data_IF_237712047265
#
_entry.id   IF_237712047265
#
_cell.length_a   1.000
_cell.length_b   1.000
_cell.length_c   1.000
_cell.angle_alpha   90.00
_cell.angle_beta   90.00
_cell.angle_gamma   90.00
#
_symmetry.space_group_name_H-M   'P 1'
#
loop_
_entity.id
_entity.type
_entity.pdbx_description
1 polymer ?
#
# COMPACT_ATOMS: atom_id res chain seq x y z
N UNK A 1 -32.27 -15.61 -9.41
CA UNK A 1 -30.75 -15.15 -9.76
C UNK A 1 -29.58 -16.09 -10.28
N UNK A 2 -28.97 -16.58 -11.56
CA UNK A 2 -28.34 -17.63 -11.99
C UNK A 2 -26.89 -17.06 -11.37
N UNK A 3 -26.08 -18.05 -10.93
CA UNK A 3 -24.48 -17.49 -10.44
C UNK A 3 -24.15 -17.11 -12.24
N UNK A 4 -23.46 -16.08 -11.66
CA UNK A 4 -22.44 -15.48 -12.84
C UNK A 4 -21.32 -16.30 -12.77
N UNK A 5 -21.21 -17.83 -13.28
CA UNK A 5 -20.27 -18.47 -13.98
C UNK A 5 -19.34 -17.55 -14.83
N UNK A 6 -18.74 -17.14 -14.15
CA UNK A 6 -17.63 -16.62 -15.66
C UNK A 6 -15.68 -16.01 -14.69
N UNK A 7 -15.08 -17.47 -14.12
CA UNK A 7 -14.31 -17.85 -15.32
C UNK A 7 -13.56 -16.45 -16.03
N UNK A 8 -12.60 -15.36 -14.67
CA UNK A 8 -12.01 -14.45 -15.33
C UNK A 8 -10.92 -14.58 -14.12
N UNK A 9 -10.07 -16.02 -14.77
CA UNK A 9 -9.24 -16.39 -13.62
C UNK A 9 -8.00 -15.73 -14.18
N UNK A 10 -7.78 -15.08 -15.56
CA UNK A 10 -6.17 -14.45 -16.23
C UNK A 10 -6.57 -13.19 -15.91
N UNK A 11 -7.10 -12.24 -15.25
CA UNK A 11 -7.11 -10.88 -15.27
C UNK A 11 -6.35 -10.41 -14.37
N UNK A 12 -5.39 -9.88 -14.53
CA UNK A 12 -3.95 -9.37 -13.63
C UNK A 12 -4.45 -7.34 -13.56
N UNK A 13 -4.29 -6.72 -12.24
CA UNK A 13 -4.53 -5.30 -12.17
C UNK A 13 -3.16 -4.57 -11.81
N UNK A 14 -3.30 -3.61 -13.09
CA UNK A 14 -1.65 -2.97 -12.57
C UNK A 14 -2.15 -0.93 -11.84
N UNK A 15 -1.53 -1.01 -11.15
CA UNK A 15 -1.56 0.91 -10.97
C UNK A 15 -0.86 1.57 -10.99
N UNK A 16 -0.61 2.75 -11.38
CA UNK A 16 0.34 3.58 -11.44
C UNK A 16 -0.38 4.87 -11.19
N UNK A 17 0.69 5.69 -10.86
CA UNK A 17 -0.09 7.16 -10.04
C UNK A 17 1.17 8.24 -10.62
N UNK A 18 0.66 8.92 -11.25
CA UNK A 18 1.23 10.31 -12.40
C UNK A 18 0.38 11.49 -12.05
N UNK A 19 1.87 12.07 -11.62
CA UNK A 19 1.55 13.55 -11.30
C UNK A 19 0.64 14.42 -12.70
N UNK A 20 0.00 15.05 -12.67
CA UNK A 20 -0.58 15.82 -13.74
C UNK A 20 0.05 16.94 -13.42
N UNK A 21 -0.78 17.94 -15.09
CA UNK A 21 -0.22 19.37 -15.24
C UNK A 21 -1.57 19.69 -15.55
N UNK A 22 -2.10 20.52 -14.80
CA UNK A 22 -3.57 20.95 -14.76
C UNK A 22 -3.53 22.85 -14.97
N UNK A 23 -4.18 22.90 -15.97
CA UNK A 23 -4.35 24.64 -15.97
C UNK A 23 -5.38 25.18 -15.02
N UNK A 24 -5.80 26.20 -14.66
CA UNK A 24 -6.45 27.11 -13.76
C UNK A 24 -7.62 26.22 -13.93
N UNK A 25 -8.56 26.78 -14.94
CA UNK A 25 -10.12 25.68 -15.08
C UNK A 25 -9.94 24.55 -14.65
N UNK A 26 -9.22 23.76 -15.19
CA UNK A 26 -9.00 22.36 -14.91
C UNK A 26 -8.80 22.03 -12.89
N UNK A 27 -8.08 22.84 -12.37
CA UNK A 27 -8.28 23.26 -10.94
C UNK A 27 -9.57 23.16 -10.05
N UNK A 28 -9.83 24.44 -10.78
CA UNK A 28 -11.38 24.86 -9.78
C UNK A 28 -12.26 23.45 -10.28
N UNK A 29 -12.45 22.70 -11.43
CA UNK A 29 -13.00 21.61 -11.69
C UNK A 29 -12.53 20.32 -10.86
N UNK A 30 -11.57 20.21 -10.33
CA UNK A 30 -11.24 19.51 -9.81
C UNK A 30 -11.72 19.45 -8.01
N UNK A 31 -11.05 20.94 -7.98
CA UNK A 31 -12.05 21.47 -6.66
C UNK A 31 -13.18 21.12 -6.11
N UNK A 32 -14.21 21.49 -7.24
CA UNK A 32 -15.64 21.76 -7.12
C UNK A 32 -16.08 19.75 -7.18
N UNK A 33 -14.91 18.81 -7.75
CA UNK A 33 -14.95 17.47 -8.32
C UNK A 33 -15.02 16.77 -6.24
N UNK A 34 -13.71 17.73 -5.49
CA UNK A 34 -13.72 16.96 -4.31
C UNK A 34 -14.45 17.59 -3.70
N UNK A 35 -15.22 18.50 -3.35
CA UNK A 35 -15.82 19.11 -2.68
C UNK A 35 -17.09 18.45 -2.43
N UNK A 36 -18.03 18.03 -3.43
CA UNK A 36 -18.98 17.78 -4.23
C UNK A 36 -19.18 16.04 -3.91
N UNK A 37 -17.43 15.22 -3.41
CA UNK A 37 -17.40 13.99 -3.74
C UNK A 37 -17.53 13.88 -1.83
N UNK A 38 -17.16 14.98 -1.10
CA UNK A 38 -17.47 14.95 0.35
C UNK A 38 -18.86 15.26 0.53
N UNK A 39 -19.45 15.96 -0.35
CA UNK A 39 -21.10 16.03 0.22
C UNK A 39 -21.94 15.08 -0.13
N UNK A 40 -21.39 14.28 -1.28
CA UNK A 40 -22.08 12.80 -1.51
C UNK A 40 -22.14 12.23 -0.57
N UNK A 41 -20.76 11.97 0.00
CA UNK A 41 -20.22 10.86 0.68
C UNK A 41 -21.40 11.04 2.25
N UNK A 42 -21.15 12.17 2.61
CA UNK A 42 -21.87 12.62 3.84
C UNK A 42 -23.45 12.39 3.81
N UNK A 43 -23.93 13.34 2.26
CA UNK A 43 -25.66 12.97 2.57
C UNK A 43 -25.94 11.88 2.22
N UNK A 44 -24.89 10.67 1.33
CA UNK A 44 -25.43 9.13 1.42
C UNK A 44 -25.04 8.26 2.73
N UNK A 45 -24.43 9.03 3.63
CA UNK A 45 -24.06 8.05 4.69
C UNK A 45 -25.11 8.49 5.72
N UNK A 46 -26.09 9.61 5.14
CA UNK A 46 -27.72 10.33 6.51
C UNK A 46 -28.53 9.15 5.74
N UNK A 47 -28.57 9.10 4.29
CA UNK A 47 -29.31 7.95 3.75
C UNK A 47 -29.26 6.74 4.28
N UNK A 48 -28.07 6.72 4.36
CA UNK A 48 -27.45 4.88 4.51
C UNK A 48 -28.31 4.96 5.63
N UNK A 49 -28.00 5.15 6.88
CA UNK A 49 -28.54 5.40 8.33
C UNK A 49 -30.07 5.00 8.03
N UNK A 50 -31.23 6.75 7.73
CA UNK A 50 -32.46 6.70 7.37
C UNK A 50 -32.99 5.21 6.79
N UNK A 51 -32.17 4.75 5.92
CA UNK A 51 -32.91 3.62 5.33
C UNK A 51 -32.54 1.99 5.82
N UNK A 52 -31.71 2.38 7.08
CA UNK A 52 -31.16 1.21 8.12
C UNK A 52 -32.32 1.18 9.30
N UNK A 53 -32.03 2.39 9.87
CA UNK A 53 -33.48 2.21 10.85
C UNK A 53 -34.86 2.35 10.61
N UNK A 54 -35.26 2.85 9.50
CA UNK A 54 -36.52 2.17 8.33
C UNK A 54 -36.66 0.62 8.96
N UNK A 55 -35.38 0.52 7.79
CA UNK A 55 -35.31 -1.42 7.65
C UNK A 55 -35.60 -2.08 9.35
N UNK A 56 -34.76 -1.64 10.37
CA UNK A 56 -34.71 -2.23 11.70
C UNK A 56 -36.33 -2.10 12.60
N UNK A 57 -37.24 -1.06 12.00
CA UNK A 57 -38.39 -0.71 12.81
C UNK A 57 -39.43 -1.45 11.69
N UNK A 58 -39.40 -2.08 10.66
CA UNK A 58 -40.41 -2.81 9.62
C UNK A 58 -38.97 -3.63 8.81
N UNK A 59 -39.07 -4.58 9.12
CA UNK A 59 -38.11 -5.65 7.77
C UNK A 59 -38.81 -5.87 6.39
N UNK A 60 -40.20 -5.14 6.12
CA UNK A 60 -40.56 -5.52 4.82
C UNK A 60 -39.82 -4.23 3.76
N UNK A 61 -39.33 -2.95 5.07
CA UNK A 61 -38.81 -1.51 4.16
C UNK A 61 -37.11 -2.42 3.44
N UNK A 62 -36.74 -1.98 2.11
CA UNK A 62 -35.66 -2.45 1.52
C UNK A 62 -34.11 -1.86 2.53
N UNK A 63 -33.37 -2.98 2.82
CA UNK A 63 -32.26 -2.43 3.53
C UNK A 63 -31.17 -1.95 2.35
N UNK A 64 -30.60 -0.99 3.37
CA UNK A 64 -29.59 0.21 2.64
C UNK A 64 -28.47 -0.91 1.80
N UNK A 65 -28.51 -0.39 0.34
CA UNK A 65 -27.80 -0.56 -0.35
C UNK A 65 -27.00 0.25 -1.58
N UNK A 66 -25.92 0.07 -2.09
CA UNK A 66 -25.39 1.10 -2.78
C UNK A 66 -26.15 1.60 -4.17
N UNK A 67 -26.89 0.64 -4.49
CA UNK A 67 -28.42 1.26 -5.79
C UNK A 67 -29.17 1.83 -5.05
N UNK A 68 -29.97 1.17 -4.27
CA UNK A 68 -31.18 2.04 -3.48
C UNK A 68 -30.59 3.74 -3.35
N UNK A 69 -29.93 3.62 -2.38
CA UNK A 69 -28.99 4.62 -1.63
C UNK A 69 -28.56 6.15 -2.97
N UNK A 70 -27.70 5.49 -3.88
CA UNK A 70 -27.52 6.03 -4.98
C UNK A 70 -29.06 6.81 -6.51
N UNK A 71 -29.91 5.56 -5.69
CA UNK A 71 -31.04 6.14 -7.08
C UNK A 71 -31.90 7.04 -6.13
N UNK A 72 -31.75 6.98 -4.63
CA UNK A 72 -32.46 8.04 -3.81
C UNK A 72 -31.86 9.57 -3.64
N UNK A 73 -30.65 9.56 -3.80
CA UNK A 73 -29.96 10.91 -3.84
C UNK A 73 -29.66 11.42 -5.10
N UNK A 74 -30.04 10.76 -6.57
CA UNK A 74 -30.12 11.16 -7.77
C UNK A 74 -31.59 11.93 -7.69
N UNK A 75 -32.61 10.95 -7.21
CA UNK A 75 -34.43 11.42 -6.96
C UNK A 75 -34.50 12.71 -6.10
N UNK A 76 -32.99 13.24 -5.48
CA UNK A 76 -33.45 14.25 -4.35
C UNK A 76 -32.57 15.35 -4.51
N UNK A 77 -31.86 15.17 -5.71
CA UNK A 77 -31.06 16.41 -6.21
C UNK A 77 -31.32 17.90 -6.11
N UNK A 78 -30.57 18.75 -5.44
CA UNK A 78 -31.14 20.11 -5.40
C UNK A 78 -30.61 20.49 -7.17
N UNK A 79 -30.84 21.78 -7.44
CA UNK A 79 -31.03 22.80 -8.81
C UNK A 79 -29.14 23.02 -8.84
N UNK A 80 -28.46 23.17 -8.21
CA UNK A 80 -26.95 23.67 -7.89
C UNK A 80 -26.35 22.23 -8.09
N UNK A 81 -26.77 20.85 -8.06
CA UNK A 81 -26.24 19.91 -7.95
C UNK A 81 -26.10 19.33 -9.23
N UNK A 82 -27.05 19.01 -10.10
CA UNK A 82 -27.42 19.29 -11.42
C UNK A 82 -26.55 19.57 -12.50
N UNK A 83 -25.54 20.62 -11.96
CA UNK A 83 -24.60 20.88 -12.65
C UNK A 83 -23.00 19.99 -12.38
N UNK A 84 -22.96 18.93 -11.13
CA UNK A 84 -21.68 18.35 -10.65
C UNK A 84 -21.79 17.04 -12.02
N UNK A 85 -20.66 16.74 -11.51
CA UNK A 85 -20.05 15.23 -11.60
C UNK A 85 -20.88 14.16 -11.68
N UNK A 86 -21.93 13.65 -12.70
CA UNK A 86 -23.21 12.82 -11.61
C UNK A 86 -21.88 11.32 -11.91
N UNK A 87 -20.90 11.20 -12.36
CA UNK A 87 -20.01 10.20 -12.28
C UNK A 87 -19.58 10.16 -10.79
N UNK A 88 -19.35 11.30 -9.82
CA UNK A 88 -18.99 10.81 -8.59
C UNK A 88 -20.09 10.82 -7.92
N UNK A 89 -21.56 10.72 -7.77
CA UNK A 89 -22.74 10.14 -6.85
C UNK A 89 -22.34 8.68 -7.06
N UNK A 90 -22.35 8.15 -8.27
CA UNK A 90 -21.85 6.51 -8.57
C UNK A 90 -20.69 6.26 -7.99
N UNK A 91 -19.69 6.89 -7.91
CA UNK A 91 -18.22 6.40 -7.57
C UNK A 91 -18.45 6.60 -6.06
N UNK A 92 -18.96 7.43 -5.43
CA UNK A 92 -19.01 7.54 -3.80
C UNK A 92 -19.57 6.96 -2.76
N UNK A 93 -21.04 6.69 -3.46
CA UNK A 93 -21.78 5.95 -3.13
C UNK A 93 -21.11 4.86 -2.94
N UNK A 94 -20.59 3.71 -3.67
CA UNK A 94 -19.75 2.85 -3.94
C UNK A 94 -18.70 2.76 -3.13
N UNK A 95 -17.65 3.64 -2.81
CA UNK A 95 -16.79 4.01 -1.60
C UNK A 95 -17.74 3.88 -0.80
N UNK A 96 -18.45 4.30 -0.11
CA UNK A 96 -19.40 4.31 1.18
C UNK A 96 -19.96 3.06 2.04
N UNK A 97 -20.45 2.05 0.44
CA UNK A 97 -21.07 0.36 0.64
C UNK A 97 -19.59 -0.24 0.86
N UNK A 98 -18.46 -0.10 -0.04
CA UNK A 98 -17.43 -1.10 0.52
C UNK A 98 -16.71 -0.45 2.04
N UNK A 99 -16.72 0.42 2.46
CA UNK A 99 -16.55 0.82 3.88
C UNK A 99 -17.52 0.39 4.96
N UNK A 100 -18.74 0.44 4.45
CA UNK A 100 -19.31 -0.83 5.63
C UNK A 100 -19.17 -2.22 5.33
N UNK A 101 -18.77 -2.56 4.13
CA UNK A 101 -18.72 -3.98 3.85
C UNK A 101 -17.15 -4.40 4.64
N UNK A 102 -16.22 -3.51 4.39
CA UNK A 102 -15.22 -3.70 5.37
C UNK A 102 -15.15 -3.72 6.96
N UNK A 103 -16.19 -2.61 7.68
CA UNK A 103 -16.54 -3.07 9.08
C UNK A 103 -17.20 -4.40 9.39
N UNK A 104 -18.46 -4.65 8.23
CA UNK A 104 -18.80 -6.21 8.55
C UNK A 104 -18.17 -6.96 8.92
N UNK A 105 -17.29 -7.03 8.12
CA UNK A 105 -15.86 -7.77 7.95
C UNK A 105 -14.56 -7.46 8.86
N UNK A 106 -15.31 -7.20 9.71
CA UNK A 106 -14.28 -6.61 11.19
C UNK A 106 -12.88 -6.08 10.80
N UNK A 107 -12.32 -5.35 9.34
CA UNK A 107 -11.45 -5.09 8.90
C UNK A 107 -11.27 -3.50 8.89
N UNK A 108 -12.57 -2.68 9.38
CA UNK A 108 -12.71 -1.35 9.42
C UNK A 108 -13.76 -0.75 10.15
N UNK A 109 -13.83 0.34 10.76
CA UNK A 109 -14.51 0.76 11.52
C UNK A 109 -15.89 1.79 11.36
N UNK A 110 -16.57 1.69 11.49
CA UNK A 110 -18.17 2.46 11.40
C UNK A 110 -17.60 3.80 10.44
N UNK A 111 -18.26 4.10 9.23
CA UNK A 111 -18.51 5.22 8.20
C UNK A 111 -18.23 6.23 9.41
N UNK A 112 -17.44 7.17 8.70
CA UNK A 112 -17.68 8.69 9.50
C UNK A 112 -17.95 9.72 8.44
N UNK A 113 -18.46 10.74 8.85
CA UNK A 113 -18.75 11.93 7.87
C UNK A 113 -17.15 12.39 7.84
N UNK A 114 -17.23 12.91 6.58
CA UNK A 114 -15.96 13.96 5.88
C UNK A 114 -15.70 15.45 5.98
N UNK A 115 -14.89 15.75 6.19
CA UNK A 115 -14.51 16.89 6.58
C UNK A 115 -13.24 17.55 5.52
N UNK A 116 -13.65 19.05 5.21
CA UNK A 116 -11.84 19.33 4.36
C UNK A 116 -11.14 19.38 5.31
N UNK A 117 -11.16 19.25 6.59
CA UNK A 117 -10.13 19.34 7.40
C UNK A 117 -9.12 17.94 7.50
N UNK A 118 -10.13 17.17 7.67
CA UNK A 118 -9.68 15.92 7.83
C UNK A 118 -9.50 14.54 6.90
N UNK A 119 -9.70 15.03 5.61
CA UNK A 119 -9.82 14.10 4.51
C UNK A 119 -8.80 14.44 3.45
N UNK A 120 -8.36 13.64 2.90
CA UNK A 120 -7.12 13.99 1.27
C UNK A 120 -8.97 14.37 0.35
N UNK A 121 -8.30 15.14 -0.43
CA UNK A 121 -8.93 15.62 -1.63
C UNK A 121 -8.96 14.50 -2.92
N UNK A 122 -9.83 13.84 -3.07
CA UNK A 122 -9.82 12.96 -3.76
C UNK A 122 -11.31 12.90 -4.69
N UNK A 123 -11.10 12.54 -5.53
CA UNK A 123 -12.27 11.96 -6.67
C UNK A 123 -11.90 10.96 -7.92
N UNK A 124 -13.14 9.56 -7.50
CA UNK A 124 -12.78 8.93 -8.42
C UNK A 124 -13.92 8.75 -9.93
N UNK A 125 -13.16 8.20 -10.87
CA UNK A 125 -13.63 7.86 -12.09
C UNK A 125 -14.02 6.61 -12.85
N UNK A 126 -14.74 5.80 -13.11
CA UNK A 126 -14.79 4.54 -13.51
C UNK A 126 -15.22 4.75 -14.99
N UNK A 127 -14.49 3.39 -15.52
CA UNK A 127 -15.14 2.98 -16.79
C UNK A 127 -16.40 2.79 -17.19
N UNK A 128 -17.27 3.81 -17.33
CA UNK A 128 -19.23 3.16 -17.98
C UNK A 128 -18.62 2.51 -19.26
N UNK A 129 -17.78 3.38 -20.65
CA UNK A 129 -18.27 2.82 -21.95
C UNK A 129 -16.73 2.53 -21.90
N UNK A 130 -16.33 2.44 -23.14
CA UNK A 130 -15.31 2.43 -24.05
C UNK A 130 -14.74 3.51 -24.03
N UNK A 131 -14.97 4.90 -24.45
CA UNK A 131 -14.51 6.25 -24.40
C UNK A 131 -14.24 6.81 -23.23
N UNK A 132 -14.97 6.34 -22.32
CA UNK A 132 -15.41 7.42 -20.66
C UNK A 132 -13.92 7.58 -20.25
N UNK A 133 -13.14 6.51 -20.34
CA UNK A 133 -11.86 6.83 -19.56
C UNK A 133 -10.47 6.54 -21.02
N UNK A 134 -9.64 7.19 -21.35
CA UNK A 134 -8.71 7.53 -22.53
C UNK A 134 -7.24 7.79 -22.30
N UNK A 135 -6.36 6.97 -22.83
CA UNK A 135 -5.25 7.88 -22.40
C UNK A 135 -5.12 7.64 -23.68
N UNK A 136 -4.71 9.21 -24.83
CA UNK A 136 -4.37 9.84 -25.75
C UNK A 136 -2.94 10.66 -26.02
N UNK A 137 -2.62 10.65 -27.41
CA UNK A 137 -1.23 11.09 -27.67
C UNK A 137 -0.31 9.85 -27.74
N UNK A 138 0.79 10.73 -29.09
CA UNK A 138 1.88 9.60 -29.04
C UNK A 138 2.86 8.93 -28.15
N UNK A 139 2.90 9.41 -26.87
CA UNK A 139 3.29 9.13 -25.55
C UNK A 139 2.41 9.22 -24.68
N UNK A 140 1.38 8.05 -25.18
CA UNK A 140 0.09 8.27 -23.74
C UNK A 140 0.36 9.49 -22.65
N UNK A 141 0.53 10.68 -23.10
CA UNK A 141 0.65 11.23 -21.64
C UNK A 141 -0.78 12.29 -21.51
N UNK A 142 -1.99 12.20 -22.21
CA UNK A 142 -2.64 13.19 -22.30
C UNK A 142 -3.92 11.80 -21.73
N UNK A 143 -5.10 12.43 -20.74
CA UNK A 143 -5.73 11.77 -19.78
C UNK A 143 -7.03 12.37 -20.59
N UNK A 144 -8.54 11.67 -20.63
CA UNK A 144 -9.53 11.64 -21.07
C UNK A 144 -10.69 11.16 -19.82
N UNK A 145 -10.92 11.60 -19.00
CA UNK A 145 -11.84 11.36 -18.00
C UNK A 145 -13.19 11.52 -18.23
N UNK A 146 -14.58 10.98 -17.64
CA UNK A 146 -15.89 10.99 -17.85
C UNK A 146 -16.08 12.36 -17.08
N UNK A 147 -17.34 13.26 -17.97
CA UNK A 147 -17.93 14.36 -17.94
C UNK A 147 -17.05 15.52 -17.81
N UNK A 148 -15.71 15.68 -18.15
CA UNK A 148 -14.47 16.38 -18.57
C UNK A 148 -14.47 17.07 -20.21
N UNK A 149 -14.64 17.61 -20.53
CA UNK A 149 -14.71 18.02 -21.98
C UNK A 149 -13.06 18.17 -21.64
N UNK A 150 -12.37 18.65 -21.32
CA UNK A 150 -10.81 19.02 -21.73
C UNK A 150 -9.93 17.55 -21.43
N UNK A 151 -8.88 17.65 -21.91
CA UNK A 151 -7.56 16.80 -22.46
C UNK A 151 -6.96 16.95 -21.17
N UNK A 152 -6.43 16.11 -20.31
CA UNK A 152 -5.73 16.39 -19.00
C UNK A 152 -4.04 16.10 -19.38
N UNK A 153 -2.94 16.92 -18.97
CA UNK A 153 -1.95 16.36 -19.32
C UNK A 153 -1.75 15.86 -18.02
N UNK A 154 -0.84 14.53 -18.40
CA UNK A 154 0.49 13.57 -17.47
C UNK A 154 1.85 14.25 -17.47
N UNK A 155 2.57 14.21 -16.38
CA UNK A 155 3.93 14.63 -16.41
C UNK A 155 4.92 13.39 -17.30
N UNK A 156 4.75 12.07 -16.76
CA UNK A 156 4.66 10.95 -17.41
C UNK A 156 3.66 9.97 -18.22
N UNK A 157 4.36 9.34 -19.15
CA UNK A 157 3.78 8.31 -20.25
C UNK A 157 3.05 7.28 -19.49
N UNK A 158 1.88 6.92 -19.82
CA UNK A 158 1.16 5.75 -19.11
C UNK A 158 1.40 4.71 -20.28
N UNK A 159 2.63 3.63 -19.93
CA UNK A 159 2.91 2.64 -20.19
C UNK A 159 1.77 1.57 -20.57
N UNK A 160 0.87 1.69 -22.01
CA UNK A 160 0.09 0.35 -21.98
C UNK A 160 0.46 -0.46 -22.91
N UNK A 161 0.92 -2.00 -22.37
CA UNK A 161 0.55 -2.71 -23.42
C UNK A 161 -0.88 -3.09 -24.42
N UNK A 162 -0.82 -3.82 -25.35
CA UNK A 162 -1.52 -4.51 -26.35
C UNK A 162 -2.74 -4.92 -25.29
N UNK A 163 -3.94 -4.57 -25.12
CA UNK A 163 -4.92 -5.26 -24.48
C UNK A 163 -5.01 -4.94 -23.01
N UNK A 164 -4.40 -4.28 -22.48
CA UNK A 164 -4.73 -3.12 -21.47
C UNK A 164 -5.43 -2.34 -21.54
N UNK A 165 -6.73 -2.17 -20.72
CA UNK A 165 -7.97 -1.43 -20.49
C UNK A 165 -7.59 -0.68 -19.33
N UNK A 166 -8.24 0.55 -18.91
CA UNK A 166 -8.23 1.33 -18.11
C UNK A 166 -9.96 1.23 -17.51
N UNK A 167 -9.76 1.14 -16.31
CA UNK A 167 -10.88 0.73 -15.47
C UNK A 167 -11.27 1.49 -14.61
N UNK A 168 -10.56 2.68 -13.81
CA UNK A 168 -10.74 3.03 -12.76
C UNK A 168 -9.41 4.61 -12.58
N UNK A 169 -9.62 5.51 -12.74
CA UNK A 169 -9.28 6.92 -12.61
C UNK A 169 -9.15 7.49 -11.29
N UNK A 170 -8.35 7.55 -10.29
CA UNK A 170 -8.59 8.43 -8.69
C UNK A 170 -7.40 9.45 -8.86
N UNK A 171 -8.26 10.74 -9.10
CA UNK A 171 -7.45 12.11 -8.85
C UNK A 171 -7.62 12.70 -7.77
N UNK A 172 -6.30 12.80 -7.08
CA UNK A 172 -6.11 13.29 -5.76
C UNK A 172 -5.45 14.52 -5.65
N UNK A 173 -5.33 15.40 -4.58
CA UNK A 173 -4.60 16.37 -4.19
C UNK A 173 -3.69 16.66 -3.34
N UNK A 174 -2.20 16.29 -3.06
CA UNK A 174 -1.27 16.18 -2.36
C UNK A 174 -0.24 17.49 -2.42
N UNK A 175 -0.06 18.10 -1.36
CA UNK A 175 1.01 18.86 -1.29
C UNK A 175 1.13 20.32 -2.03
N UNK A 176 -0.44 20.93 -2.58
CA UNK A 176 -0.15 21.33 -3.62
C UNK A 176 -0.56 21.00 -5.22
N UNK A 177 -0.42 19.74 -5.07
CA UNK A 177 -0.18 18.94 -6.60
C UNK A 177 -1.01 18.06 -7.08
N UNK A 178 -1.60 17.85 -8.20
CA UNK A 178 -2.32 16.65 -8.25
C UNK A 178 -1.62 15.63 -8.88
N UNK A 179 -2.92 14.02 -8.76
CA UNK A 179 -1.76 12.73 -9.25
C UNK A 179 -2.98 12.39 -9.64
N UNK A 180 -2.92 11.77 -10.72
CA UNK A 180 -4.14 10.47 -10.89
C UNK A 180 -3.49 8.95 -11.00
N UNK A 181 -4.22 8.55 -10.20
CA UNK A 181 -4.00 6.89 -9.92
C UNK A 181 -5.19 6.27 -11.07
N UNK A 182 -4.31 5.32 -11.89
CA UNK A 182 -4.97 4.87 -12.41
C UNK A 182 -4.69 3.24 -12.48
N UNK A 183 -5.74 2.58 -12.94
CA UNK A 183 -6.00 1.14 -12.49
C UNK A 183 -6.42 0.71 -14.19
N UNK A 184 -5.06 -0.16 -14.08
CA UNK A 184 -5.69 -1.01 -15.86
C UNK A 184 -5.73 -2.46 -15.64
N UNK A 185 -6.72 -3.20 -16.26
CA UNK A 185 -6.55 -4.58 -16.16
C UNK A 185 -6.31 -4.84 -17.39
N UNK A 186 -5.83 -6.13 -17.49
CA UNK A 186 -4.93 -6.81 -18.50
C UNK A 186 -4.64 -8.14 -18.08
N UNK A 187 -4.68 -8.99 -19.50
CA UNK A 187 -4.86 -9.97 -19.68
C UNK A 187 -3.72 -10.91 -19.10
N UNK A 188 -3.16 -11.82 -18.13
CA UNK A 188 -1.45 -12.34 -18.00
C UNK A 188 -1.69 -13.45 -18.76
N UNK A 189 -1.33 -13.45 -20.43
CA UNK A 189 -0.66 -14.31 -20.61
C UNK A 189 0.93 -14.51 -20.91
N UNK A 190 1.61 -13.94 -19.71
CA UNK A 190 3.04 -14.60 -19.96
C UNK A 190 3.51 -16.12 -19.10
N UNK A 191 3.65 -16.91 -19.88
CA UNK A 191 4.35 -17.75 -19.40
C UNK A 191 4.60 -17.96 -18.47
N UNK A 192 4.65 -18.19 -17.35
CA UNK A 192 5.51 -18.33 -16.14
C UNK A 192 6.49 -18.86 -16.14
N UNK A 193 7.59 -18.58 -15.96
CA UNK A 193 8.93 -18.90 -16.32
C UNK A 193 9.03 -19.87 -15.12
N UNK A 194 8.96 -20.93 -15.05
CA UNK A 194 9.20 -21.76 -13.66
C UNK A 194 10.65 -21.53 -12.95
N UNK A 195 11.02 -20.75 -11.92
CA UNK A 195 12.03 -20.45 -11.65
C UNK A 195 12.19 -22.18 -10.81
N UNK A 196 13.93 -21.63 -11.03
CA UNK A 196 14.25 -23.36 -10.05
C UNK A 196 14.07 -23.60 -8.98
N UNK A 197 14.49 -23.72 -7.99
CA UNK A 197 14.33 -23.92 -6.58
C UNK A 197 15.61 -23.22 -6.43
N UNK A 198 15.35 -21.92 -5.62
CA UNK A 198 16.30 -21.08 -4.85
C UNK A 198 15.93 -20.47 -3.38
N UNK A 199 16.47 -20.41 -2.95
CA UNK A 199 15.93 -20.27 -1.32
C UNK A 199 17.06 -18.71 -0.78
N UNK A 200 16.50 -17.78 -0.16
CA UNK A 200 16.64 -16.75 0.29
C UNK A 200 16.29 -16.31 1.84
N UNK A 201 17.02 -16.27 3.01
CA UNK A 201 16.85 -15.97 4.22
C UNK A 201 16.89 -14.69 4.40
N UNK A 202 16.02 -13.91 5.16
CA UNK A 202 15.92 -12.40 5.14
C UNK A 202 15.79 -12.28 6.72
N UNK A 203 16.88 -11.74 7.47
CA UNK A 203 16.60 -10.70 8.24
C UNK A 203 16.11 -9.12 8.48
N UNK A 204 15.37 -8.69 9.55
CA UNK A 204 14.88 -7.33 9.29
C UNK A 204 15.74 -6.64 10.57
N UNK A 205 16.23 -5.72 10.44
CA UNK A 205 16.70 -4.96 11.32
C UNK A 205 16.78 -3.71 11.15
N UNK A 206 16.98 -2.87 12.36
CA UNK A 206 17.21 -1.08 12.16
C UNK A 206 18.49 -0.29 11.73
N UNK A 207 19.39 -1.00 12.22
CA UNK A 207 20.60 -0.39 11.85
C UNK A 207 20.93 -0.87 10.09
N UNK A 208 20.67 -2.24 9.61
CA UNK A 208 20.47 -2.48 8.47
C UNK A 208 19.03 -2.89 8.62
N UNK A 209 18.64 -2.73 7.09
CA UNK A 209 17.36 -2.64 6.80
C UNK A 209 17.00 -4.18 6.78
N UNK A 210 17.50 -4.59 5.83
CA UNK A 210 17.99 -6.27 5.90
C UNK A 210 19.24 -6.97 5.79
N UNK A 211 19.75 -8.21 6.21
CA UNK A 211 20.21 -9.09 5.72
C UNK A 211 19.97 -10.14 5.07
N UNK A 212 20.55 -10.97 4.36
CA UNK A 212 20.07 -11.58 3.28
C UNK A 212 21.35 -12.62 3.13
N UNK A 213 20.97 -14.15 2.94
CA UNK A 213 21.55 -14.95 2.68
C UNK A 213 20.87 -15.89 1.99
N UNK A 214 21.67 -16.41 0.62
CA UNK A 214 20.87 -17.04 -0.19
C UNK A 214 21.60 -18.40 -0.50
N UNK A 215 20.97 -18.84 -1.54
CA UNK A 215 21.26 -20.64 -1.53
C UNK A 215 22.88 -20.95 -2.17
N UNK A 216 23.10 -19.49 -2.52
CA UNK A 216 24.59 -19.77 -3.39
C UNK A 216 25.80 -18.89 -2.73
N UNK A 217 25.06 -18.98 -1.14
CA UNK A 217 26.13 -18.18 0.02
C UNK A 217 26.32 -17.04 -0.15
N UNK A 218 25.79 -16.42 -1.22
CA UNK A 218 25.66 -14.64 -0.92
C UNK A 218 25.42 -14.22 0.24
N UNK A 219 26.22 -13.09 0.65
CA UNK A 219 25.73 -12.58 2.13
C UNK A 219 25.84 -10.97 0.91
N UNK A 220 24.85 -10.24 1.76
CA UNK A 220 24.24 -9.16 1.16
C UNK A 220 23.64 -8.13 2.37
N UNK A 221 24.02 -6.73 2.64
CA UNK A 221 23.27 -6.14 4.27
C UNK A 221 23.01 -4.57 2.84
N UNK A 222 21.48 -4.31 3.12
CA UNK A 222 20.69 -3.44 3.07
C UNK A 222 20.80 -1.96 4.03
N UNK A 223 21.20 -0.97 4.09
CA UNK A 223 21.61 -0.18 5.05
C UNK A 223 20.26 0.25 5.29
N UNK A 224 19.56 0.52 6.23
CA UNK A 224 18.68 1.76 6.70
C UNK A 224 19.07 3.01 6.05
N UNK A 225 17.48 3.62 5.30
CA UNK A 225 17.36 4.92 5.59
C UNK A 225 17.49 5.54 6.32
N UNK A 226 17.71 5.67 7.49
CA UNK A 226 17.40 6.26 8.45
C UNK A 226 18.80 7.51 8.47
N UNK A 227 19.70 7.33 8.02
CA UNK A 227 20.75 8.57 8.04
C UNK A 227 20.46 9.31 6.39
N UNK A 228 20.16 8.68 5.70
CA UNK A 228 19.61 9.79 4.04
C UNK A 228 18.10 10.32 4.65
N UNK A 229 17.52 10.47 5.36
CA UNK A 229 16.61 10.49 5.76
C UNK A 229 16.48 12.08 6.74
N UNK A 230 18.08 11.93 8.10
CA UNK A 230 17.87 12.87 8.81
C UNK A 230 17.88 14.64 8.13
N UNK A 231 18.47 14.97 7.02
CA UNK A 231 18.33 16.66 6.62
C UNK A 231 17.10 16.62 6.38
N UNK A 232 16.22 15.58 5.74
CA UNK A 232 14.59 15.79 5.53
C UNK A 232 13.47 16.05 7.16
N UNK A 233 14.28 15.33 8.24
CA UNK A 233 13.66 15.36 9.52
C UNK A 233 13.90 16.82 9.42
N UNK A 234 14.78 16.98 9.86
CA UNK A 234 16.16 18.35 10.09
C UNK A 234 14.67 19.77 9.51
N UNK A 235 14.58 19.49 8.22
CA UNK A 235 13.69 20.37 7.58
C UNK A 235 12.44 20.88 8.14
N UNK A 236 11.65 19.26 8.38
CA UNK A 236 10.25 19.24 8.92
C UNK A 236 10.44 20.18 10.14
N UNK A 237 10.98 19.83 11.30
CA UNK A 237 11.14 20.51 12.26
C UNK A 237 11.09 21.82 12.52
N UNK A 238 11.92 22.07 11.04
CA UNK A 238 12.06 23.75 11.03
C UNK A 238 10.93 24.16 10.33
N UNK A 239 10.48 23.40 9.28
CA UNK A 239 8.76 23.75 8.77
C UNK A 239 7.37 24.12 10.24
N UNK A 240 7.76 23.29 11.34
CA UNK A 240 6.92 22.95 12.24
C UNK A 240 7.44 24.36 13.16
N UNK A 241 8.43 24.66 13.21
CA UNK A 241 9.11 26.06 14.37
C UNK A 241 8.43 27.26 13.37
N UNK A 242 8.42 27.29 12.01
CA UNK A 242 8.24 28.38 11.42
C UNK A 242 6.34 28.45 11.10
N UNK A 243 5.96 27.17 11.48
CA UNK A 243 4.03 27.29 11.19
C UNK A 243 3.57 27.47 12.30
N UNK A 244 4.77 27.36 13.63
CA UNK A 244 3.83 27.73 15.09
C UNK A 244 3.75 29.34 15.06
N UNK A 245 4.93 29.79 14.49
CA UNK A 245 4.77 30.93 14.68
C UNK A 245 3.73 31.89 13.16
N UNK A 246 3.17 31.61 12.61
CA UNK A 246 2.11 32.11 11.68
C UNK A 246 1.06 32.05 11.95
N UNK A 247 0.43 32.97 11.25
CA UNK A 247 -1.22 32.92 11.95
C UNK A 247 -1.70 31.68 10.85
N UNK A 248 -2.66 31.16 11.66
CA UNK A 248 -3.36 29.84 10.62
C UNK A 248 -4.31 30.54 9.93
N UNK A 249 -4.22 30.04 8.79
CA UNK A 249 -5.29 29.94 7.81
C UNK A 249 -4.69 31.25 6.66
N UNK A 250 -3.84 32.18 7.04
CA UNK A 250 -2.96 33.14 6.48
C UNK A 250 -2.02 32.35 4.95
N UNK A 251 -2.49 33.08 4.26
CA UNK A 251 -1.22 32.83 2.95
C UNK A 251 -0.08 32.46 3.20
N UNK A 252 0.64 33.25 4.25
CA UNK A 252 2.22 32.60 4.73
C UNK A 252 2.52 31.64 5.34
N UNK A 253 1.49 31.21 6.06
CA UNK A 253 0.93 29.44 6.51
C UNK A 253 0.70 28.78 5.71
N UNK A 254 -0.48 28.92 4.91
CA UNK A 254 -0.51 27.62 3.47
C UNK A 254 0.85 27.37 2.77
N UNK A 255 1.43 28.71 2.28
CA UNK A 255 2.88 28.04 1.73
C UNK A 255 3.93 27.82 2.58
N UNK A 256 3.73 27.73 3.73
CA UNK A 256 5.00 26.91 4.55
C UNK A 256 4.09 25.39 4.87
N UNK A 257 2.99 25.61 5.09
CA UNK A 257 2.15 24.18 5.04
C UNK A 257 2.45 23.50 3.85
N UNK A 258 2.66 23.95 2.97
CA UNK A 258 2.64 22.78 1.15
C UNK A 258 4.32 22.69 1.26
N UNK A 259 5.27 23.76 2.08
CA UNK A 259 6.57 23.08 1.69
C UNK A 259 6.74 22.16 2.98
N UNK A 260 6.24 22.09 4.01
CA UNK A 260 6.13 20.92 5.35
C UNK A 260 5.94 19.58 4.19
N UNK A 261 4.43 19.84 3.78
CA UNK A 261 4.11 18.66 3.22
C UNK A 261 4.66 17.89 1.95
N UNK A 262 5.17 18.83 1.13
CA UNK A 262 6.35 18.29 0.17
C UNK A 262 7.60 17.53 0.97
N UNK A 263 8.25 17.67 1.97
CA UNK A 263 8.78 17.18 2.45
C UNK A 263 8.59 15.99 3.36
N UNK A 264 7.37 15.94 3.73
CA UNK A 264 7.26 14.32 4.19
C UNK A 264 6.63 13.71 3.06
N UNK A 265 6.09 13.99 1.64
CA UNK A 265 6.12 13.24 0.35
C UNK A 265 7.27 12.87 -0.28
N UNK A 266 8.26 13.93 0.15
CA UNK A 266 9.84 13.07 -0.41
C UNK A 266 10.43 12.31 0.45
N UNK A 267 10.16 12.28 1.45
CA UNK A 267 9.86 10.87 2.96
C UNK A 267 10.03 9.61 2.00
N UNK A 268 8.32 9.86 1.82
CA UNK A 268 7.61 8.75 1.37
C UNK A 268 7.59 8.22 0.15
N UNK A 269 8.43 9.14 -0.80
CA UNK A 269 8.94 8.72 -1.99
C UNK A 269 9.99 7.94 -1.99
N UNK A 270 11.24 8.28 -1.47
CA UNK A 270 12.36 7.80 -1.14
C UNK A 270 12.16 6.12 -0.52
N UNK A 271 11.51 6.12 0.68
CA UNK A 271 11.00 4.93 1.24
C UNK A 271 10.57 3.56 0.08
N UNK A 272 9.61 4.41 -0.44
CA UNK A 272 8.50 3.12 -1.33
C UNK A 272 9.64 3.10 -2.12
N UNK A 273 10.12 4.03 -3.20
CA UNK A 273 11.30 3.95 -3.88
C UNK A 273 12.24 2.58 -3.62
N UNK A 274 12.66 2.36 -1.80
CA UNK A 274 13.93 1.78 -1.73
C UNK A 274 13.17 0.20 -1.81
N UNK A 275 11.83 0.05 -1.20
CA UNK A 275 10.91 -0.71 -0.81
C UNK A 275 10.72 -1.79 -1.80
N UNK A 276 10.09 -0.69 -2.77
CA UNK A 276 9.74 -1.38 -3.97
C UNK A 276 11.17 -2.02 -5.21
N UNK A 277 12.11 -1.55 -5.00
CA UNK A 277 13.48 -1.84 -5.81
C UNK A 277 14.08 -2.92 -5.18
N UNK A 278 13.56 -3.23 -3.58
CA UNK A 278 14.46 -4.21 -3.08
C UNK A 278 13.50 -5.61 -3.38
N UNK A 279 11.84 -4.89 -2.88
CA UNK A 279 11.22 -6.40 -2.89
C UNK A 279 11.07 -7.02 -4.82
N UNK A 280 11.03 -6.03 -5.47
CA UNK A 280 11.22 -6.79 -6.86
C UNK A 280 12.75 -7.24 -7.32
N UNK A 281 13.54 -7.02 -6.71
CA UNK A 281 14.97 -7.77 -6.95
C UNK A 281 14.77 -9.41 -6.05
N UNK A 282 14.04 -9.17 -5.24
CA UNK A 282 14.07 -10.42 -4.42
C UNK A 282 13.04 -11.12 -5.00
N UNK A 283 12.08 -10.96 -5.23
CA UNK A 283 10.59 -11.65 -5.82
C UNK A 283 11.10 -12.18 -7.18
N UNK A 284 12.23 -11.29 -8.11
CA UNK A 284 12.39 -11.46 -9.19
C UNK A 284 13.48 -12.94 -9.59
N UNK A 285 14.55 -13.11 -8.60
CA UNK A 285 15.49 -13.62 -8.05
C UNK A 285 14.71 -14.87 -7.85
N UNK A 286 14.44 -14.88 -6.58
CA UNK A 286 14.09 -16.17 -6.00
C UNK A 286 13.08 -16.99 -5.94
N UNK A 287 12.56 -18.29 -5.67
CA UNK A 287 11.14 -18.85 -5.50
C UNK A 287 10.80 -19.15 -4.19
N UNK A 288 11.46 -19.16 -3.50
CA UNK A 288 11.30 -19.95 -1.81
C UNK A 288 11.86 -18.33 -0.99
N UNK A 289 11.21 -17.51 -0.68
CA UNK A 289 11.55 -16.33 0.22
C UNK A 289 11.41 -16.32 1.82
N UNK A 290 11.91 -16.88 3.06
CA UNK A 290 11.89 -16.87 4.08
C UNK A 290 12.25 -15.81 5.12
N UNK A 291 10.96 -15.56 5.50
CA UNK A 291 11.44 -13.79 6.31
C UNK A 291 10.61 -14.14 7.91
N UNK A 292 11.21 -13.16 8.88
CA UNK A 292 10.48 -13.57 10.46
C UNK A 292 9.10 -12.86 10.74
N UNK A 293 8.21 -13.22 11.54
CA UNK A 293 7.32 -12.94 11.50
C UNK A 293 7.36 -11.66 12.92
N UNK A 294 7.90 -10.67 12.10
CA UNK A 294 7.63 -9.33 13.13
C UNK A 294 7.30 -8.82 13.39
N UNK A 295 6.58 -8.76 15.01
CA UNK A 295 5.38 -8.14 15.60
C UNK A 295 5.72 -6.68 16.17
N UNK A 296 5.88 -5.60 14.76
CA UNK A 296 6.37 -4.70 14.46
C UNK A 296 4.93 -3.36 15.48
N UNK A 297 4.25 -3.67 16.21
CA UNK A 297 3.25 -3.40 17.22
C UNK A 297 3.95 -3.37 18.79
N UNK A 298 4.19 -4.40 18.75
CA UNK A 298 4.75 -4.85 19.96
C UNK A 298 5.97 -3.82 20.32
N UNK A 299 7.15 -4.01 19.14
CA UNK A 299 8.31 -3.35 18.96
C UNK A 299 8.36 -1.39 19.32
N UNK A 300 7.02 -1.20 18.28
CA UNK A 300 6.72 0.61 19.10
C UNK A 300 6.21 0.82 19.84
N UNK A 301 6.26 -0.41 21.14
CA UNK A 301 6.29 0.68 22.28
C UNK A 301 7.19 1.07 23.40
N UNK A 302 8.76 0.66 22.55
CA UNK A 302 9.58 1.08 23.44
C UNK A 302 9.84 2.55 22.51
N UNK A 303 9.88 3.47 23.18
CA UNK A 303 9.46 5.12 22.93
C UNK A 303 10.50 5.74 22.30
N UNK A 304 11.91 5.36 22.68
CA UNK A 304 13.43 5.71 21.97
C UNK A 304 13.35 4.64 20.35
N UNK A 305 12.84 3.12 20.05
CA UNK A 305 13.03 3.07 19.15
C UNK A 305 11.96 3.13 18.28
N UNK A 306 10.89 3.36 18.18
CA UNK A 306 9.40 3.58 18.21
C UNK A 306 9.50 4.51 16.75
N UNK A 307 9.91 5.75 16.70
CA UNK A 307 10.24 6.39 15.72
C UNK A 307 11.62 5.86 14.43
N UNK A 308 12.47 5.08 15.13
CA UNK A 308 13.31 4.15 13.63
C UNK A 308 12.36 3.21 13.12
N UNK A 309 11.99 2.60 13.92
CA UNK A 309 11.16 1.12 13.71
C UNK A 309 9.44 1.46 12.65
N UNK A 310 8.92 2.31 13.21
CA UNK A 310 8.13 3.15 12.00
C UNK A 310 8.93 3.96 10.64
N UNK A 311 10.03 4.11 10.70
CA UNK A 311 10.38 4.26 9.50
C UNK A 311 11.12 3.48 8.72
N UNK A 312 10.76 2.39 8.93
CA UNK A 312 11.85 1.06 8.39
C UNK A 312 10.35 0.45 7.27
N UNK A 313 9.19 1.13 7.87
CA UNK A 313 8.58 0.37 7.24
C UNK A 313 8.09 -1.53 6.72
N UNK A 314 8.39 -2.14 7.75
CA UNK A 314 8.57 -3.90 7.45
C UNK A 314 7.32 -4.17 6.80
N UNK A 315 6.29 -3.89 7.55
CA UNK A 315 4.62 -4.24 7.02
C UNK A 315 4.52 -4.14 5.82
N UNK A 316 4.93 -2.35 5.31
CA UNK A 316 4.55 -2.03 3.72
C UNK A 316 5.77 -3.14 3.22
N UNK A 317 6.71 -3.97 3.03
CA UNK A 317 7.62 -4.47 2.75
C UNK A 317 7.21 -5.91 2.44
N UNK A 318 6.75 -6.34 3.72
CA UNK A 318 6.48 -7.92 3.58
C UNK A 318 5.02 -7.57 2.58
N UNK A 319 4.39 -6.79 3.34
CA UNK A 319 3.79 -6.10 1.82
C UNK A 319 3.52 -6.44 0.49
N UNK A 320 4.35 -5.77 -0.16
CA UNK A 320 5.12 -5.48 -1.24
C UNK A 320 5.57 -7.29 -1.68
N UNK A 321 6.18 -7.66 -1.04
CA UNK A 321 6.45 -9.22 -1.05
C UNK A 321 5.53 -10.34 -1.18
N UNK A 322 4.71 -10.45 -0.40
CA UNK A 322 3.81 -11.04 -0.63
C UNK A 322 2.66 -10.24 -2.01
N UNK A 323 2.14 -9.68 -2.46
CA UNK A 323 1.88 -9.46 -3.71
C UNK A 323 2.70 -9.47 -5.15
N UNK A 324 3.85 -9.21 -5.22
CA UNK A 324 4.56 -9.33 -5.69
C UNK A 324 4.99 -10.98 -5.96
N UNK A 325 5.66 -11.75 -4.91
CA UNK A 325 5.36 -13.04 -5.08
C UNK A 325 4.23 -13.79 -5.85
N UNK A 326 3.00 -13.17 -5.56
CA UNK A 326 1.96 -13.85 -6.29
C UNK A 326 2.25 -13.37 -7.95
N UNK A 327 2.72 -12.47 -8.21
CA UNK A 327 2.84 -12.30 -9.52
C UNK A 327 3.68 -13.13 -9.92
N UNK A 328 5.19 -13.33 -9.24
CA UNK A 328 6.44 -13.56 -9.91
C UNK A 328 6.20 -15.33 -9.56
N UNK A 329 5.57 -16.14 -9.25
CA UNK A 329 5.50 -17.04 -8.57
C UNK A 329 6.48 -17.69 -7.40
N UNK A 330 6.57 -17.11 -6.74
CA UNK A 330 7.10 -17.29 -5.66
C UNK A 330 6.63 -17.51 -4.30
N UNK A 331 6.96 -18.18 -3.17
CA UNK A 331 6.22 -18.57 -2.07
C UNK A 331 7.06 -17.77 -1.25
N UNK A 332 6.34 -17.21 -0.03
CA UNK A 332 6.57 -16.24 0.84
C UNK A 332 6.25 -17.36 1.99
N UNK A 333 7.33 -17.44 3.05
CA UNK A 333 7.70 -18.71 3.83
C UNK A 333 8.15 -17.51 4.96
N UNK A 334 7.00 -17.35 6.34
CA UNK A 334 6.86 -16.87 7.67
C UNK A 334 7.34 -17.88 8.52
N UNK A 335 8.63 -17.85 9.12
CA UNK A 335 9.34 -18.38 10.34
C UNK A 335 8.14 -18.29 11.24
N UNK A 336 7.65 -19.24 12.21
CA UNK A 336 7.57 -19.22 13.33
C UNK A 336 7.73 -18.02 14.08
N UNK A 337 6.85 -17.76 15.30
CA UNK A 337 6.64 -16.22 15.50
C UNK A 337 7.75 -16.53 16.81
N UNK A 338 8.37 -18.11 17.07
CA UNK A 338 9.41 -18.29 18.20
C UNK A 338 10.02 -19.04 18.06
N UNK A 339 10.21 -19.07 16.36
CA UNK A 339 11.92 -19.29 15.51
C UNK A 339 13.22 -18.90 16.32
N UNK A 340 13.80 -19.25 16.74
CA UNK A 340 14.94 -18.25 17.36
C UNK A 340 16.41 -17.90 16.72
N UNK A 341 15.82 -17.75 15.42
CA UNK A 341 16.59 -17.21 14.00
C UNK A 341 18.05 -16.72 15.01
N UNK A 342 18.51 -15.86 15.97
CA UNK A 342 19.17 -15.57 16.15
C UNK A 342 20.24 -16.11 17.37
N UNK A 343 19.61 -17.26 17.88
CA UNK A 343 20.06 -18.39 18.52
C UNK A 343 20.65 -19.48 18.61
N UNK A 344 20.38 -19.90 17.16
CA UNK A 344 20.35 -21.14 16.65
C UNK A 344 22.08 -21.16 15.96
N UNK A 345 23.02 -21.67 15.95
CA UNK A 345 24.20 -22.01 15.05
C UNK A 345 23.57 -22.36 13.88
N UNK A 346 24.22 -21.72 12.98
CA UNK A 346 24.13 -21.88 11.66
C UNK A 346 25.01 -23.15 10.58
N UNK A 347 26.07 -23.33 11.49
CA UNK A 347 26.91 -24.49 11.05
C UNK A 347 26.42 -25.65 11.57
N UNK A 348 26.29 -25.89 13.66
CA UNK A 348 26.17 -27.11 13.98
C UNK A 348 24.42 -27.34 14.13
N UNK A 349 23.66 -26.74 14.00
CA UNK A 349 22.45 -26.58 15.13
C UNK A 349 22.01 -26.19 16.41
N UNK A 350 23.63 -26.14 16.90
CA UNK A 350 23.27 -25.84 18.48
C UNK A 350 22.26 -24.68 18.71
N UNK A 351 21.86 -24.63 19.93
CA UNK A 351 20.77 -23.88 20.51
C UNK A 351 20.97 -22.63 21.29
N UNK A 352 21.27 -21.69 21.58
CA UNK A 352 22.06 -21.41 22.75
C UNK A 352 20.70 -20.97 23.94
N UNK A 353 20.89 -21.03 25.30
CA UNK A 353 19.55 -21.18 25.96
C UNK A 353 20.05 -20.54 27.10
N UNK A 354 18.67 -20.13 28.35
CA UNK A 354 19.20 -19.93 29.26
C UNK A 354 19.97 -18.45 29.56
N UNK A 355 20.91 -18.18 30.37
CA UNK A 355 21.83 -17.39 30.33
C UNK A 355 23.24 -17.12 29.17
N UNK A 356 23.33 -18.35 27.96
CA UNK A 356 24.20 -17.79 27.10
C UNK A 356 23.51 -17.63 26.11
N UNK A 357 22.49 -16.88 26.03
CA UNK A 357 21.50 -16.61 24.68
C UNK A 357 22.29 -15.11 24.53
N UNK A 358 22.41 -15.05 23.08
CA UNK A 358 23.05 -14.19 22.36
C UNK A 358 22.04 -12.27 23.25
N UNK A 359 22.70 -11.61 23.79
CA UNK A 359 22.12 -10.38 23.62
C UNK A 359 22.56 -9.52 22.87
N UNK A 360 21.22 -8.52 22.58
CA UNK A 360 21.15 -7.71 21.58
C UNK A 360 22.07 -6.41 21.10
N UNK A 361 22.90 -6.32 22.21
CA UNK A 361 24.02 -5.42 22.04
C UNK A 361 25.19 -6.52 21.22
N UNK A 362 25.25 -8.01 21.77
CA UNK A 362 26.24 -8.51 20.78
C UNK A 362 26.09 -8.68 19.37
N UNK A 363 27.14 -8.53 18.83
CA UNK A 363 26.81 -8.16 17.05
C UNK A 363 27.88 -9.53 16.42
N UNK A 364 28.66 -10.06 17.45
CA UNK A 364 29.06 -11.62 16.81
C UNK A 364 28.45 -12.43 17.53
N UNK A 365 28.03 -13.77 16.94
CA UNK A 365 27.57 -14.99 17.68
C UNK A 365 29.03 -15.78 17.49
N UNK A 366 29.32 -16.30 18.37
CA UNK A 366 29.88 -17.48 18.87
C UNK A 366 29.05 -18.73 19.40
N UNK A 367 29.50 -19.75 18.79
CA UNK A 367 29.08 -21.18 18.88
C UNK A 367 29.81 -21.93 19.98
N UNK A 368 29.58 -22.13 20.96
CA UNK A 368 30.92 -23.05 22.06
C UNK A 368 30.94 -24.42 21.67
N UNK A 369 29.93 -24.82 21.09
CA UNK A 369 29.83 -26.39 20.57
C UNK A 369 30.97 -26.82 19.47
N UNK A 370 30.58 -25.63 17.97
CA UNK A 370 31.93 -26.26 17.32
C UNK A 370 32.27 -25.02 16.84
N UNK A 371 32.55 -23.92 17.68
CA UNK A 371 34.01 -22.38 17.73
C UNK A 371 33.27 -21.78 17.08
N UNK A 372 31.86 -21.96 15.67
CA UNK A 372 31.91 -21.47 14.86
C UNK A 372 31.37 -19.62 15.17
N UNK A 373 31.98 -18.62 14.55
CA UNK A 373 31.97 -16.78 15.09
C UNK A 373 31.48 -16.45 13.89
N UNK A 374 30.45 -15.44 13.75
CA UNK A 374 30.01 -15.27 12.66
C UNK A 374 29.17 -13.89 13.03
N UNK A 375 28.61 -12.91 12.19
CA UNK A 375 27.87 -11.80 12.38
C UNK A 375 26.17 -12.52 12.93
N UNK A 376 26.13 -12.00 13.93
CA UNK A 376 24.74 -12.29 14.51
C UNK A 376 23.63 -11.91 13.70
N UNK A 377 23.33 -11.54 12.62
CA UNK A 377 22.61 -10.57 12.11
C UNK A 377 22.80 -11.32 10.85
N UNK A 378 23.55 -12.21 10.27
CA UNK A 378 24.03 -12.83 9.10
C UNK A 378 23.41 -14.24 9.46
N UNK A 379 23.83 -14.81 10.41
CA UNK A 379 23.60 -16.00 11.23
C UNK A 379 22.05 -16.30 11.52
N UNK A 380 21.09 -15.87 11.93
CA UNK A 380 20.15 -15.31 11.44
C UNK A 380 19.23 -15.26 10.06
N UNK A 381 20.05 -14.74 9.13
CA UNK A 381 19.41 -14.86 8.05
C UNK A 381 19.88 -16.82 7.03
N UNK A 382 20.92 -17.29 7.26
CA UNK A 382 21.18 -18.44 7.36
C UNK A 382 19.95 -19.17 8.00
N UNK A 383 19.84 -19.13 9.06
CA UNK A 383 18.95 -20.16 10.00
C UNK A 383 17.54 -19.80 8.89
N UNK A 384 17.28 -18.58 8.67
CA UNK A 384 15.82 -18.47 8.12
C UNK A 384 15.63 -19.51 6.57
N UNK A 385 16.92 -18.88 5.89
CA UNK A 385 17.19 -19.61 4.73
C UNK A 385 16.88 -20.86 5.15
N UNK A 386 17.77 -21.39 6.11
CA UNK A 386 17.45 -23.77 5.97
C UNK A 386 16.22 -23.60 6.80
N UNK A 387 15.71 -22.95 7.75
CA UNK A 387 14.12 -22.96 8.28
C UNK A 387 12.87 -22.73 6.67
N UNK A 388 13.26 -22.36 6.10
CA UNK A 388 12.35 -22.11 4.09
C UNK A 388 12.76 -23.79 3.90
N UNK A 389 13.69 -23.67 3.66
CA UNK A 389 14.47 -25.47 2.91
C UNK A 389 14.13 -26.70 3.30
N UNK A 390 13.56 -26.94 5.17
CA UNK A 390 13.22 -28.02 5.84
C UNK A 390 11.44 -27.97 5.69
N UNK A 391 11.40 -26.15 5.65
CA UNK A 391 9.87 -26.58 5.75
C UNK A 391 9.50 -27.04 4.28
N UNK A 392 9.86 -26.60 3.09
CA UNK A 392 9.45 -26.64 1.50
C UNK A 392 9.96 -28.37 1.40
N UNK A 393 11.05 -28.87 2.03
CA UNK A 393 11.14 -30.65 2.14
C UNK A 393 10.20 -30.97 2.45
N UNK A 394 9.68 -30.77 4.08
CA UNK A 394 7.70 -31.27 4.83
C UNK A 394 7.19 -30.92 3.82
N UNK A 395 6.67 -30.22 3.21
CA UNK A 395 5.49 -30.05 2.39
C UNK A 395 5.66 -30.94 0.93
N UNK A 396 7.15 -30.95 0.51
CA UNK A 396 7.40 -32.36 -0.78
C UNK A 396 6.98 -33.60 -0.45
N UNK A 397 7.28 -33.85 1.22
CA UNK A 397 7.47 -35.28 1.32
C UNK A 397 5.76 -35.45 1.95
N UNK A 398 4.97 -34.34 2.04
CA UNK A 398 3.24 -35.07 2.00
C UNK A 398 3.45 -34.83 3.86
N UNK A 399 4.21 -34.21 4.57
CA UNK A 399 3.98 -33.83 6.20
C UNK A 399 3.78 -32.81 6.24
N UNK A 400 2.41 -32.73 6.57
CA UNK A 400 1.62 -31.59 6.94
C UNK A 400 2.47 -30.97 8.08
N UNK A 401 2.57 -29.37 7.98
CA UNK A 401 3.21 -28.74 9.03
C UNK A 401 2.14 -28.76 10.16
N UNK A 402 2.60 -29.14 10.91
CA UNK A 402 2.03 -28.81 12.81
C UNK A 402 2.17 -27.72 12.86
#
# INVERSE_FOLDING_TARGET
MKPRNNVDQNYRYNVRKIELRLNEEQKEIFQDAFNYSRYVYNKALDEWKRMYEAWKEDSSQTKPNNRKVRDNLKASREDWELNQLNILIETTVEDLAKAFNMMWKGYGKYPKYKSKRNQKDSCRFFRKTQYSLQVKGEKNNKLKLTGISSVIHMKESLYLKEGHTIQEVTVSRRAGRYYASIVTRYIDDSKKYLKDDSYIGIDLGVKDFAIINDDKGLYRKYKSLNSKLIPLHNRIDNYNKILSKKCYGSNNYEKARIKLNRTYERINNIKKDFLHKLSTHITTKYKYICIEDLKVSNMMKNKNMSKSIAEQGWREFRTMLEYKAEKNDCKIIVADKWFPSSQICSCCGNVLQGNDKIKLSQRVYHCHECGNKIDRDYNAAVNLKLYGMRFIGQVKEGIDSL
#
